data_IF_718119161164
#
_entry.id   IF_718119161164
#
_cell.length_a   1.000
_cell.length_b   1.000
_cell.length_c   1.000
_cell.angle_alpha   90.00
_cell.angle_beta   90.00
_cell.angle_gamma   90.00
#
_symmetry.space_group_name_H-M   'P 1'
#
loop_
_entity.id
_entity.type
_entity.pdbx_description
1 polymer ?
#
# COMPACT_ATOMS: atom_id res chain seq x y z
N UNK A 1 4.57 12.36 -6.65
CA UNK A 1 3.46 12.02 -5.94
C UNK A 1 3.31 10.80 -6.48
N UNK A 2 2.75 9.75 -5.94
CA UNK A 2 2.53 8.22 -5.94
C UNK A 2 1.50 8.14 -6.56
N UNK A 3 1.61 7.27 -7.63
CA UNK A 3 -0.16 6.57 -8.11
C UNK A 3 -0.83 6.08 -7.26
N UNK A 4 -1.89 6.18 -7.22
CA UNK A 4 -3.03 5.68 -5.62
C UNK A 4 -4.44 5.61 -6.44
N UNK A 5 -4.94 4.34 -5.93
CA UNK A 5 -6.12 3.33 -5.85
C UNK A 5 -6.60 2.96 -4.80
N UNK A 6 -8.14 3.28 -4.56
CA UNK A 6 -8.53 2.93 -3.78
C UNK A 6 -9.90 1.70 -4.58
N UNK A 7 -10.16 0.96 -3.11
CA UNK A 7 -11.16 0.12 -3.51
C UNK A 7 -12.34 0.46 -2.82
N UNK A 8 -13.14 -0.73 -2.67
CA UNK A 8 -15.05 -0.13 -2.50
C UNK A 8 -14.94 -0.03 -0.71
N UNK A 9 -14.01 -0.77 -0.37
CA UNK A 9 -13.64 -0.63 1.05
C UNK A 9 -13.02 0.49 1.51
N UNK A 10 -12.39 1.06 0.93
CA UNK A 10 -11.41 2.12 1.26
C UNK A 10 -9.77 1.81 1.64
N UNK A 11 -9.63 0.51 1.56
CA UNK A 11 -8.04 0.43 0.72
C UNK A 11 -7.81 0.91 0.09
N UNK A 12 -6.71 1.64 0.26
CA UNK A 12 -5.81 2.26 -0.65
C UNK A 12 -4.24 1.71 -1.19
N UNK A 13 -3.61 2.17 -2.37
CA UNK A 13 -3.00 1.32 -2.65
C UNK A 13 -2.32 2.42 -3.33
N UNK A 14 -0.86 2.30 -3.29
CA UNK A 14 -0.25 3.17 -3.84
C UNK A 14 1.10 2.60 -4.74
N UNK A 15 1.16 2.82 -5.66
CA UNK A 15 2.57 2.58 -6.42
C UNK A 15 3.60 3.02 -5.94
N UNK A 16 5.03 2.35 -5.77
CA UNK A 16 6.29 2.35 -5.35
C UNK A 16 7.14 2.20 -6.83
N UNK A 17 7.15 3.16 -7.59
CA UNK A 17 7.85 3.30 -8.65
C UNK A 17 9.28 2.91 -8.21
N UNK A 18 9.87 3.60 -7.25
CA UNK A 18 10.92 3.32 -7.17
C UNK A 18 11.81 1.39 -6.98
N UNK A 19 10.71 0.88 -6.41
CA UNK A 19 10.94 -0.63 -6.02
C UNK A 19 10.29 -1.49 -6.74
N UNK A 20 9.28 -1.00 -7.05
CA UNK A 20 8.22 -2.00 -8.09
C UNK A 20 7.32 -2.65 -7.57
N UNK A 21 6.70 -1.97 -6.50
CA UNK A 21 5.62 -2.48 -5.62
C UNK A 21 4.40 -1.66 -5.14
N UNK A 22 3.59 -2.59 -4.44
CA UNK A 22 2.46 -2.04 -4.09
C UNK A 22 2.63 -1.38 -1.99
N UNK A 23 2.73 -0.49 -1.59
CA UNK A 23 2.14 -0.10 -0.75
C UNK A 23 0.91 -0.44 -0.03
N UNK A 24 0.35 -1.27 0.68
CA UNK A 24 -1.32 -0.86 0.85
C UNK A 24 -1.46 -0.48 2.12
N UNK A 25 -2.48 0.26 2.54
CA UNK A 25 -3.17 0.41 3.47
C UNK A 25 -4.14 0.91 3.70
N UNK A 26 -4.82 0.68 4.80
CA UNK A 26 -6.26 0.61 4.98
C UNK A 26 -6.90 1.88 5.30
N UNK A 27 -8.29 1.56 5.40
CA UNK A 27 -9.03 3.03 5.25
C UNK A 27 -9.13 4.34 5.86
N UNK A 28 -7.99 4.08 7.04
CA UNK A 28 -7.39 4.94 7.55
C UNK A 28 -6.17 5.53 7.94
N UNK A 29 -5.33 4.85 6.60
CA UNK A 29 -4.16 5.45 6.15
C UNK A 29 -2.82 4.40 6.80
N UNK A 30 -3.37 3.66 7.55
CA UNK A 30 -2.33 2.94 8.66
C UNK A 30 -1.78 1.98 7.30
N UNK A 31 -0.48 1.63 7.03
CA UNK A 31 0.17 0.60 6.51
C UNK A 31 -0.04 -0.74 6.98
N UNK A 32 -0.10 -1.25 5.86
CA UNK A 32 -0.32 -3.35 6.06
C UNK A 32 0.35 -3.91 5.32
N UNK A 33 1.22 -2.96 4.45
CA UNK A 33 2.40 -4.06 4.25
C UNK A 33 3.08 -3.39 2.74
N UNK A 34 3.89 -4.37 1.84
CA UNK A 34 4.44 -3.85 1.36
C UNK A 34 3.91 -5.15 0.47
N UNK A 35 3.70 -5.33 -1.02
CA UNK A 35 3.37 -6.38 -2.29
C UNK A 35 3.60 -6.53 -3.28
N UNK A 36 3.84 -7.80 -3.72
CA UNK A 36 4.73 -7.66 -5.32
C UNK A 36 2.92 -7.99 -6.24
N UNK A 37 3.13 -6.90 -7.35
CA UNK A 37 2.08 -6.59 -8.07
C UNK A 37 1.66 -7.38 -8.89
N UNK A 38 2.58 -8.82 -9.64
CA UNK A 38 2.33 -9.70 -10.50
C UNK A 38 2.05 -10.80 -9.48
N UNK A 39 2.21 -10.93 -8.64
CA UNK A 39 1.48 -12.23 -7.77
C UNK A 39 0.41 -11.70 -6.35
N UNK A 40 0.61 -10.79 -6.08
CA UNK A 40 -0.31 -10.10 -4.83
C UNK A 40 0.28 -10.63 -3.32
N UNK A 41 1.93 -11.38 -3.30
CA UNK A 41 2.84 -11.92 -2.61
C UNK A 41 3.10 -11.12 -1.46
N UNK A 42 3.13 -10.87 -0.15
CA UNK A 42 3.56 -10.06 0.48
C UNK A 42 4.82 -9.79 0.78
N UNK A 43 5.85 -8.77 0.78
CA UNK A 43 7.08 -8.61 0.76
C UNK A 43 7.73 -8.32 2.13
N UNK A 44 6.89 -7.15 2.73
CA UNK A 44 7.51 -6.25 3.77
C UNK A 44 5.57 -6.91 4.67
N UNK A 45 5.91 -7.08 6.07
CA UNK A 45 5.13 -6.94 7.08
C UNK A 45 4.25 -5.48 7.17
N UNK A 46 3.23 -4.99 7.72
CA UNK A 46 2.94 -3.97 8.19
C UNK A 46 3.90 -2.91 9.22
N UNK A 47 3.80 -1.76 8.64
CA UNK A 47 4.72 -0.67 9.56
C UNK A 47 3.69 -0.15 10.38
N UNK A 48 3.21 0.13 11.40
CA UNK A 48 2.70 1.16 12.13
C UNK A 48 3.08 2.76 11.77
N UNK A 49 4.54 2.93 11.95
CA UNK A 49 4.96 4.33 11.76
C UNK A 49 4.88 4.92 10.33
N UNK A 50 4.38 4.15 9.36
CA UNK A 50 4.18 4.44 8.14
C UNK A 50 2.38 4.52 7.90
N UNK A 51 2.09 6.13 7.65
CA UNK A 51 0.79 6.24 7.18
C UNK A 51 0.72 7.38 6.19
N UNK A 52 -0.13 7.31 5.29
CA UNK A 52 -0.89 8.42 4.45
C UNK A 52 -2.02 8.73 5.14
N UNK A 53 -2.37 10.15 4.37
CA UNK A 53 -3.74 10.69 4.61
C UNK A 53 -4.85 9.65 3.42
N UNK A 54 -6.00 8.80 4.16
CA UNK A 54 -6.72 8.27 4.04
C UNK A 54 -7.56 8.26 2.35
#
# INVERSE_FOLDING_TARGET
MRRRWKDDDGTIYEWDSQHGKVEVYNKRGVHQGEFDPDTGAQTKPADPGRKVEP
#
